data_IF_518008374378
#
_entry.id   IF_518008374378
#
_cell.length_a   1.000
_cell.length_b   1.000
_cell.length_c   1.000
_cell.angle_alpha   90.00
_cell.angle_beta   90.00
_cell.angle_gamma   90.00
#
_symmetry.space_group_name_H-M   'P 1'
#
loop_
_entity.id
_entity.type
_entity.pdbx_description
1 polymer ?
#
# COMPACT_ATOMS: atom_id res chain seq x y z
N UNK A 1 -11.75 -30.41 -23.18
CA UNK A 1 -10.60 -30.68 -22.83
C UNK A 1 -9.62 -31.13 -22.97
N UNK A 2 -8.25 -31.02 -23.30
CA UNK A 2 -7.19 -31.82 -23.18
C UNK A 2 -6.86 -32.53 -21.92
N UNK A 3 -6.48 -33.85 -21.96
CA UNK A 3 -5.40 -34.26 -20.21
C UNK A 3 -4.54 -33.28 -20.24
N UNK A 4 -4.09 -32.46 -20.65
CA UNK A 4 -2.77 -31.78 -19.90
C UNK A 4 -3.61 -30.17 -19.33
N UNK A 5 -5.50 -30.01 -20.38
CA UNK A 5 -5.63 -29.25 -19.38
C UNK A 5 -6.27 -29.55 -18.67
N UNK A 6 -6.79 -30.45 -18.32
CA UNK A 6 -7.59 -31.40 -16.86
C UNK A 6 -6.70 -31.32 -15.65
N UNK A 7 -5.05 -32.04 -15.74
CA UNK A 7 -4.10 -32.04 -15.32
C UNK A 7 -3.97 -30.71 -14.23
N UNK A 8 -3.59 -29.59 -15.72
CA UNK A 8 -3.79 -28.35 -15.07
C UNK A 8 -4.61 -27.56 -14.39
N UNK A 9 -6.27 -27.62 -14.43
CA UNK A 9 -6.78 -26.94 -13.62
C UNK A 9 -7.04 -28.04 -12.13
N UNK A 10 -6.15 -29.85 -12.36
CA UNK A 10 -6.30 -29.92 -10.95
C UNK A 10 -5.11 -29.92 -10.26
N UNK A 11 -3.92 -28.90 -10.61
CA UNK A 11 -2.57 -28.89 -9.73
C UNK A 11 -3.30 -27.43 -8.98
N UNK A 12 -3.76 -27.11 -8.03
CA UNK A 12 -3.93 -26.13 -7.19
C UNK A 12 -2.64 -25.81 -6.37
N UNK A 13 -2.49 -24.72 -6.39
CA UNK A 13 -1.67 -24.11 -5.45
C UNK A 13 -1.59 -24.12 -3.87
N UNK A 14 -0.97 -24.46 -3.15
CA UNK A 14 -0.82 -24.18 -1.75
C UNK A 14 -1.72 -23.32 -0.70
N UNK A 15 -1.67 -22.44 -1.53
CA UNK A 15 -2.16 -20.88 -1.29
C UNK A 15 -4.12 -20.82 -1.89
N UNK A 16 -4.37 -22.00 -2.04
CA UNK A 16 -5.57 -21.70 -2.58
C UNK A 16 -6.07 -22.82 -1.90
N UNK A 17 -5.54 -24.10 -1.36
CA UNK A 17 -5.65 -24.97 -0.85
C UNK A 17 -5.85 -24.92 0.76
N UNK A 18 -4.81 -24.32 0.95
CA UNK A 18 -4.55 -24.29 2.88
C UNK A 18 -5.21 -22.86 3.05
N UNK A 19 -6.07 -22.86 4.46
CA UNK A 19 -6.70 -21.58 4.81
C UNK A 19 -5.31 -21.11 5.88
N UNK A 20 -5.24 -19.87 5.64
CA UNK A 20 -4.12 -18.80 6.35
C UNK A 20 -4.57 -18.90 7.76
N UNK A 21 -4.01 -19.44 8.91
CA UNK A 21 -4.29 -19.43 10.38
C UNK A 21 -5.01 -18.16 10.82
N UNK A 22 -5.30 -18.36 11.67
CA UNK A 22 -6.14 -16.95 12.34
C UNK A 22 -5.04 -16.72 13.23
N UNK A 23 -4.23 -15.74 13.48
CA UNK A 23 -3.34 -15.31 14.28
C UNK A 23 -3.85 -14.97 15.47
N UNK A 24 -5.43 -14.78 15.55
CA UNK A 24 -6.20 -13.97 16.88
C UNK A 24 -6.23 -12.60 17.31
N UNK A 25 -6.33 -11.90 18.28
CA UNK A 25 -6.41 -10.52 18.65
C UNK A 25 -5.21 -10.16 19.34
N UNK A 26 -5.09 -8.83 18.76
CA UNK A 26 -3.88 -7.95 19.61
C UNK A 26 -4.90 -6.59 20.08
N UNK A 27 -5.18 -6.88 21.66
CA UNK A 27 -6.37 -6.03 22.06
C UNK A 27 -7.28 -6.42 21.37
N UNK A 28 -7.93 -5.56 20.94
CA UNK A 28 -9.13 -5.96 20.14
C UNK A 28 -9.07 -5.83 18.87
N UNK A 29 -8.41 -6.10 18.45
CA UNK A 29 -7.90 -5.66 16.64
C UNK A 29 -7.58 -7.00 16.13
N UNK A 30 -7.52 -7.62 15.22
CA UNK A 30 -7.00 -9.15 14.56
C UNK A 30 -5.72 -8.76 14.68
N UNK A 31 -4.51 -9.66 14.73
CA UNK A 31 -3.22 -9.90 14.25
C UNK A 31 -2.83 -9.81 12.60
N UNK A 32 -2.20 -9.04 12.11
CA UNK A 32 -1.94 -8.99 10.80
C UNK A 32 -1.85 -10.56 10.07
N UNK A 33 -2.48 -11.37 9.24
CA UNK A 33 -2.00 -12.44 8.78
C UNK A 33 -1.03 -12.24 7.75
N UNK A 34 0.32 -13.04 8.28
CA UNK A 34 1.81 -13.20 7.75
C UNK A 34 1.86 -14.19 6.86
N UNK A 35 2.13 -13.96 5.73
CA UNK A 35 2.27 -14.54 4.01
C UNK A 35 3.38 -15.44 3.79
N UNK A 36 4.42 -14.68 4.23
CA UNK A 36 5.79 -15.43 4.09
C UNK A 36 6.55 -15.13 4.87
N UNK A 37 8.03 -15.85 5.35
CA UNK A 37 8.72 -15.46 6.45
C UNK A 37 9.38 -14.43 6.19
N UNK A 38 10.23 -13.97 7.67
CA UNK A 38 10.70 -13.05 7.64
C UNK A 38 11.89 -12.58 6.50
N UNK A 39 12.10 -11.18 6.43
CA UNK A 39 13.56 -11.16 5.12
C UNK A 39 14.81 -11.86 6.07
N UNK A 40 16.08 -12.18 5.36
CA UNK A 40 16.99 -12.38 6.54
C UNK A 40 17.98 -11.79 6.82
N UNK A 41 17.62 -10.07 6.97
CA UNK A 41 17.73 -9.25 7.76
C UNK A 41 17.45 -8.04 8.19
N UNK A 42 17.49 -7.12 8.30
CA UNK A 42 17.14 -5.90 8.34
C UNK A 42 17.21 -4.48 6.78
N UNK A 43 15.90 -4.32 6.14
CA UNK A 43 16.08 -3.89 4.97
C UNK A 43 16.22 -2.27 5.29
N UNK A 44 15.87 -1.77 6.43
CA UNK A 44 15.41 -0.15 6.58
C UNK A 44 15.98 0.10 7.72
N UNK A 45 17.24 -0.43 7.97
CA UNK A 45 18.32 -0.17 9.29
C UNK A 45 17.93 1.28 9.40
N UNK A 46 17.94 1.71 10.30
CA UNK A 46 18.16 3.22 10.73
C UNK A 46 17.21 4.16 10.15
N UNK A 47 16.25 3.85 9.00
CA UNK A 47 15.56 4.97 8.24
C UNK A 47 14.28 5.36 9.45
N UNK A 48 13.94 6.65 8.86
CA UNK A 48 12.87 7.31 9.07
C UNK A 48 11.84 7.41 8.18
N UNK A 49 10.58 6.80 8.62
CA UNK A 49 9.28 6.29 7.88
C UNK A 49 8.52 6.82 7.92
N UNK A 50 7.59 7.39 7.39
CA UNK A 50 5.99 8.13 7.17
C UNK A 50 4.99 6.82 6.72
N UNK A 51 3.82 6.81 6.82
CA UNK A 51 3.10 5.91 6.47
C UNK A 51 1.67 6.82 6.55
N UNK A 52 1.03 6.91 5.78
CA UNK A 52 -0.47 7.08 6.22
C UNK A 52 -1.39 6.25 5.63
N UNK A 53 -2.80 6.09 5.69
CA UNK A 53 -3.50 5.44 5.85
C UNK A 53 -3.67 4.10 7.13
N UNK A 54 -3.02 4.33 8.15
CA UNK A 54 -3.09 3.41 8.91
C UNK A 54 -3.97 2.79 10.37
N UNK A 55 -4.74 3.67 9.64
CA UNK A 55 -5.75 3.35 10.83
C UNK A 55 -6.68 2.45 11.13
N UNK A 56 -6.79 1.50 9.42
CA UNK A 56 -7.33 0.25 9.07
C UNK A 56 -6.61 -1.04 10.41
N UNK A 57 -7.43 -1.57 11.01
CA UNK A 57 -6.83 -2.75 11.20
C UNK A 57 -6.25 -3.91 10.44
N UNK A 58 -6.79 -4.27 9.00
CA UNK A 58 -6.33 -4.88 8.27
C UNK A 58 -6.09 -4.49 6.70
N UNK A 59 -5.43 -3.20 7.50
CA UNK A 59 -4.98 -2.12 6.20
C UNK A 59 -3.65 -2.16 5.87
N UNK A 60 -3.37 -2.41 4.08
CA UNK A 60 -2.25 -1.98 4.18
C UNK A 60 -1.05 -1.41 4.74
N UNK A 61 -1.77 -0.10 5.41
CA UNK A 61 -0.93 1.38 5.59
C UNK A 61 -0.55 0.23 7.21
N UNK A 62 -1.23 -0.04 7.98
CA UNK A 62 -0.55 -1.02 9.32
C UNK A 62 0.12 -2.41 8.47
N UNK A 63 -0.15 -2.77 7.76
CA UNK A 63 1.04 -3.88 7.63
C UNK A 63 2.38 -3.33 7.09
N UNK A 64 1.91 -2.39 6.11
CA UNK A 64 3.47 -1.54 5.96
C UNK A 64 4.44 -1.27 7.10
N UNK A 65 3.84 -0.57 8.11
CA UNK A 65 4.12 0.26 8.97
C UNK A 65 4.88 -1.34 10.00
N UNK A 66 4.05 -2.38 10.47
CA UNK A 66 5.09 -3.79 10.96
C UNK A 66 5.80 -3.88 9.60
N UNK A 67 6.05 -4.10 8.58
CA UNK A 67 7.06 -4.43 7.84
C UNK A 67 8.31 -3.37 7.70
N UNK A 68 8.19 -2.29 8.34
CA UNK A 68 9.10 -1.39 8.10
C UNK A 68 9.76 -1.39 9.83
N UNK A 69 8.84 -1.55 10.59
CA UNK A 69 9.18 -1.57 11.72
C UNK A 69 10.11 -2.82 12.13
N UNK A 70 9.63 -4.23 11.66
CA UNK A 70 10.13 -5.88 11.42
C UNK A 70 11.69 -5.40 11.22
N UNK A 71 11.83 -4.49 9.78
CA UNK A 71 13.24 -4.66 9.00
C UNK A 71 14.15 -3.29 9.61
N UNK A 72 13.85 -2.93 10.86
CA UNK A 72 14.92 -2.37 11.42
C UNK A 72 14.69 -0.43 11.43
N UNK A 73 13.98 -0.16 10.97
CA UNK A 73 13.27 1.33 10.92
C UNK A 73 13.56 1.86 12.11
N UNK A 74 14.27 3.40 12.28
CA UNK A 74 14.48 3.69 13.43
C UNK A 74 13.47 4.18 14.22
N UNK A 75 12.22 5.00 13.10
CA UNK A 75 11.11 5.68 13.90
C UNK A 75 10.05 5.44 12.52
N UNK A 76 8.85 4.90 12.83
CA UNK A 76 8.07 4.90 11.80
C UNK A 76 6.37 5.81 12.84
N UNK A 77 6.64 6.87 11.94
CA UNK A 77 5.36 7.47 12.04
C UNK A 77 3.70 6.79 11.13
N UNK A 78 2.78 6.68 11.70
CA UNK A 78 1.79 5.73 11.63
C UNK A 78 0.69 7.28 11.45
N UNK A 79 0.33 7.36 10.20
CA UNK A 79 -0.74 8.52 10.20
C UNK A 79 -2.10 8.19 10.06
N UNK A 80 -3.26 9.36 10.23
CA UNK A 80 -4.55 8.46 9.95
C UNK A 80 -5.24 9.63 10.01
N UNK A 81 -6.71 10.07 8.94
CA UNK A 81 -7.48 10.42 9.68
C UNK A 81 -8.52 10.67 10.42
N UNK A 82 -8.32 9.48 10.81
CA UNK A 82 -9.44 8.96 11.78
C UNK A 82 -8.09 8.06 13.17
N UNK A 83 -8.16 8.16 14.33
CA UNK A 83 -7.49 7.73 15.19
C UNK A 83 -7.50 7.12 16.11
N UNK A 84 -9.28 5.88 16.04
CA UNK A 84 -9.93 4.81 16.42
C UNK A 84 -9.26 3.52 16.47
N UNK A 85 -7.67 3.35 16.15
CA UNK A 85 -6.61 2.10 16.35
C UNK A 85 -5.64 2.58 16.46
N UNK A 86 -5.15 3.85 15.73
CA UNK A 86 -3.35 4.45 15.75
C UNK A 86 -3.24 3.93 17.12
N UNK A 87 -3.68 4.37 18.54
CA UNK A 87 -2.62 4.28 19.83
C UNK A 87 -2.62 2.52 19.79
N UNK A 88 -3.59 1.84 19.37
CA UNK A 88 -3.90 0.23 19.51
C UNK A 88 -2.56 -0.03 18.76
N UNK A 89 -2.34 0.13 16.99
CA UNK A 89 -1.23 -0.34 16.45
C UNK A 89 0.10 0.22 17.25
N UNK A 90 0.05 1.09 17.98
CA UNK A 90 1.25 1.73 18.45
C UNK A 90 2.33 0.82 19.51
N UNK A 91 0.71 0.67 20.48
CA UNK A 91 1.21 -0.46 20.91
C UNK A 91 1.53 -1.97 20.58
N UNK A 92 0.78 -2.14 19.88
CA UNK A 92 1.25 -3.72 19.43
C UNK A 92 2.94 -3.54 18.38
N UNK A 93 3.06 -2.79 17.95
CA UNK A 93 4.56 -2.42 17.22
C UNK A 93 5.19 -2.30 18.01
N UNK A 94 5.68 -1.11 19.35
CA UNK A 94 6.25 -1.37 19.98
C UNK A 94 7.12 -2.29 21.43
N UNK A 95 5.22 -3.31 21.38
CA UNK A 95 5.70 -4.38 22.04
C UNK A 95 6.28 -5.21 21.00
N UNK A 96 6.44 -5.44 19.73
CA UNK A 96 6.84 -6.41 18.99
C UNK A 96 8.55 -5.92 18.37
N UNK A 97 8.81 -4.40 18.63
CA UNK A 97 9.65 -4.12 17.85
C UNK A 97 10.23 -2.91 19.13
N UNK A 98 10.53 -3.44 19.79
CA UNK A 98 11.31 -2.01 21.03
C UNK A 98 12.24 -1.38 20.54
N UNK A 99 13.13 -1.88 19.71
CA UNK A 99 13.82 -0.97 19.03
C UNK A 99 13.63 0.32 18.25
N UNK A 100 12.31 0.39 18.00
CA UNK A 100 11.48 1.07 17.12
C UNK A 100 10.78 2.11 17.65
N UNK A 101 11.15 3.36 17.26
CA UNK A 101 10.17 4.53 17.77
C UNK A 101 8.92 4.84 17.02
N UNK A 102 7.91 4.60 17.73
CA UNK A 102 6.37 4.63 16.84
C UNK A 102 5.44 5.93 17.21
N UNK A 103 5.20 6.47 16.15
CA UNK A 103 4.71 7.88 16.77
C UNK A 103 3.50 7.91 16.49
N UNK A 104 2.62 8.60 16.18
CA UNK A 104 0.71 8.22 16.01
C UNK A 104 0.94 9.98 15.56
N UNK A 105 0.04 10.13 14.30
CA UNK A 105 -0.48 11.62 13.92
C UNK A 105 -1.57 11.51 13.19
N UNK A 106 -2.75 12.18 13.60
CA UNK A 106 -4.20 12.18 13.49
C UNK A 106 -4.62 13.55 12.38
N UNK A 107 -4.40 13.36 10.93
CA UNK A 107 -4.34 14.06 9.97
C UNK A 107 -4.84 13.96 8.66
N UNK A 108 -5.82 14.80 7.58
CA UNK A 108 -6.12 14.58 6.59
C UNK A 108 -4.91 15.08 5.95
N UNK A 109 -4.45 13.51 5.20
CA UNK A 109 -3.40 13.48 4.15
C UNK A 109 -3.45 14.33 3.01
N UNK A 110 -4.80 14.94 2.50
CA UNK A 110 -4.88 16.44 1.43
C UNK A 110 -4.41 17.59 2.31
N UNK A 111 -4.51 17.12 3.64
CA UNK A 111 -4.36 18.26 4.20
C UNK A 111 -2.73 19.20 4.23
N UNK A 112 -2.26 20.24 3.06
CA UNK A 112 -1.09 20.54 2.85
C UNK A 112 -0.13 20.86 4.29
N UNK A 113 -0.57 21.67 5.28
CA UNK A 113 0.04 22.23 6.59
C UNK A 113 0.33 20.65 7.57
N UNK A 114 -0.44 19.74 7.58
CA UNK A 114 -0.25 19.01 8.32
C UNK A 114 0.70 17.98 8.01
N UNK A 115 0.67 17.95 6.31
CA UNK A 115 1.54 16.89 5.60
C UNK A 115 2.95 17.58 5.96
N UNK A 116 3.23 18.73 5.52
CA UNK A 116 4.24 19.31 6.14
C UNK A 116 4.67 19.34 7.41
N UNK A 117 4.12 19.31 8.66
CA UNK A 117 4.11 19.70 9.88
C UNK A 117 4.62 18.04 10.50
N UNK A 118 3.96 16.56 9.85
CA UNK A 118 4.81 15.45 10.27
C UNK A 118 5.85 15.38 9.39
N UNK A 119 6.16 16.01 8.34
CA UNK A 119 7.37 15.60 7.57
C UNK A 119 8.58 16.58 8.50
N UNK A 120 8.11 17.61 9.00
CA UNK A 120 9.54 18.67 9.41
C UNK A 120 9.56 18.18 11.21
N UNK A 121 8.50 17.59 11.59
CA UNK A 121 8.82 16.68 12.90
C UNK A 121 10.01 15.86 12.89
N UNK A 122 9.84 14.95 11.88
CA UNK A 122 10.27 13.80 11.65
C UNK A 122 12.18 14.38 11.13
N UNK A 123 12.12 15.40 10.50
CA UNK A 123 13.56 16.24 9.85
C UNK A 123 13.80 16.88 11.45
N UNK A 124 12.79 17.57 12.09
CA UNK A 124 13.25 18.07 13.87
C UNK A 124 13.98 16.78 14.72
N UNK A 125 13.22 15.86 14.32
CA UNK A 125 13.27 15.12 15.84
C UNK A 125 15.08 14.10 14.95
N UNK A 126 14.79 13.48 14.07
CA UNK A 126 15.85 12.35 13.03
C UNK A 126 16.76 13.02 12.38
N UNK A 127 16.60 14.36 12.01
CA UNK A 127 17.81 14.71 11.05
C UNK A 127 17.60 14.47 9.62
N UNK A 128 16.47 13.69 9.26
CA UNK A 128 16.77 12.83 8.13
C UNK A 128 14.85 12.76 7.90
N UNK A 129 14.85 12.22 6.67
CA UNK A 129 13.41 11.81 6.24
C UNK A 129 13.89 10.41 5.42
N UNK A 130 13.65 9.31 5.07
CA UNK A 130 13.83 8.37 4.09
C UNK A 130 12.86 7.66 3.53
N UNK A 131 11.81 7.64 4.24
CA UNK A 131 10.68 6.95 3.54
C UNK A 131 9.00 7.13 3.60
N UNK A 132 8.51 8.04 2.53
CA UNK A 132 7.18 8.01 2.94
C UNK A 132 6.60 7.02 1.93
N UNK A 133 5.51 6.32 2.24
CA UNK A 133 4.37 6.24 1.83
C UNK A 133 2.85 6.63 1.87
N UNK A 134 2.72 7.26 0.78
CA UNK A 134 1.20 7.73 0.63
C UNK A 134 0.33 6.97 0.24
N UNK A 135 0.11 6.29 1.50
CA UNK A 135 -0.92 5.01 1.48
C UNK A 135 -2.92 5.55 1.73
N UNK A 136 -2.83 6.04 2.31
CA UNK A 136 -3.87 6.81 2.25
C UNK A 136 -4.98 6.68 1.25
N UNK A 137 -6.15 6.77 1.10
CA UNK A 137 -7.07 7.17 -0.11
C UNK A 137 -8.36 6.09 0.52
N UNK A 138 -9.30 6.41 -0.55
CA UNK A 138 -10.31 6.14 -0.38
C UNK A 138 -11.02 5.69 -1.72
N UNK A 139 -12.06 4.58 -1.58
CA UNK A 139 -13.14 3.89 -2.43
C UNK A 139 -13.99 5.14 -3.41
N UNK A 140 -13.97 5.58 -4.86
CA UNK A 140 -14.54 6.21 -5.36
C UNK A 140 -16.16 5.79 -5.02
N UNK A 141 -17.34 6.83 -5.43
CA UNK A 141 -18.78 6.33 -5.40
C UNK A 141 -19.36 5.62 -5.82
N UNK A 142 -20.37 4.33 -4.81
CA UNK A 142 -20.68 3.72 -5.61
C UNK A 142 -22.06 3.94 -6.06
N UNK A 143 -21.82 4.72 -7.30
CA UNK A 143 -23.09 5.51 -8.06
C UNK A 143 -22.93 4.89 -9.87
N UNK A 144 -23.68 5.13 -10.59
CA UNK A 144 -23.94 5.04 -11.77
C UNK A 144 -23.24 6.12 -11.89
N UNK A 145 -22.04 6.54 -13.24
CA UNK A 145 -21.43 7.43 -13.49
C UNK A 145 -22.23 8.80 -13.91
N UNK A 146 -23.67 8.86 -14.37
CA UNK A 146 -24.77 9.55 -14.49
C UNK A 146 -24.69 10.35 -13.59
N UNK A 147 -25.21 9.80 -12.13
CA UNK A 147 -25.55 10.62 -10.68
C UNK A 147 -24.34 10.71 -9.80
N UNK A 148 -22.73 10.92 -10.71
CA UNK A 148 -22.04 10.98 -9.72
C UNK A 148 -21.27 12.76 -9.80
N UNK A 149 -22.02 13.91 -8.56
CA UNK A 149 -22.02 14.79 -8.68
C UNK A 149 -20.39 15.23 -9.26
N UNK A 150 -20.10 16.59 -9.51
CA UNK A 150 -18.80 17.36 -9.30
C UNK A 150 -17.62 17.45 -8.13
N UNK A 151 -19.18 17.68 -6.84
CA UNK A 151 -17.98 17.68 -5.73
C UNK A 151 -17.59 16.20 -5.02
N UNK A 152 -18.46 15.20 -6.07
CA UNK A 152 -17.99 14.11 -4.75
C UNK A 152 -16.63 13.09 -5.97
N UNK A 153 -16.95 13.10 -7.33
CA UNK A 153 -15.61 13.30 -8.26
C UNK A 153 -14.48 13.89 -7.46
N UNK A 154 -14.42 15.36 -7.03
CA UNK A 154 -13.45 16.09 -6.88
C UNK A 154 -13.03 15.57 -5.54
N UNK A 155 -14.04 15.17 -4.57
CA UNK A 155 -13.33 14.59 -3.29
C UNK A 155 -12.71 13.50 -2.91
N UNK A 156 -13.31 12.07 -3.87
CA UNK A 156 -12.34 11.34 -4.60
C UNK A 156 -10.58 11.89 -5.06
N UNK A 157 -10.83 12.72 -6.02
CA UNK A 157 -9.69 12.83 -6.51
C UNK A 157 -8.94 13.80 -5.49
N UNK A 158 -9.42 14.22 -4.68
CA UNK A 158 -8.54 15.09 -3.57
C UNK A 158 -7.90 14.19 -2.42
N UNK A 159 -8.95 13.32 -1.86
CA UNK A 159 -7.70 12.33 -1.01
C UNK A 159 -6.98 11.33 -1.65
N UNK A 160 -7.47 10.84 -3.07
CA UNK A 160 -6.32 10.33 -4.01
C UNK A 160 -5.20 10.82 -4.40
N UNK A 161 -5.26 11.55 -5.04
CA UNK A 161 -4.37 12.45 -5.77
C UNK A 161 -3.51 13.69 -4.80
N UNK A 162 -4.41 14.64 -4.65
CA UNK A 162 -3.72 15.31 -3.60
C UNK A 162 -2.42 15.28 -2.29
N UNK A 163 -3.17 13.62 -1.46
CA UNK A 163 -2.17 13.30 -0.71
C UNK A 163 -1.32 12.74 -1.26
N UNK A 164 -1.24 12.41 -2.07
CA UNK A 164 0.25 11.68 -3.21
C UNK A 164 0.88 13.04 -3.70
N UNK A 165 0.19 14.12 -4.00
CA UNK A 165 1.13 15.18 -4.30
C UNK A 165 1.67 15.90 -3.32
N UNK A 166 1.08 16.45 -2.23
CA UNK A 166 1.82 16.88 -0.71
C UNK A 166 2.41 16.15 -0.27
N UNK A 167 2.43 14.68 -0.32
CA UNK A 167 2.83 13.59 0.66
C UNK A 167 4.83 14.04 -0.26
N UNK A 168 4.95 14.07 -1.73
CA UNK A 168 6.12 14.27 -2.62
C UNK A 168 6.81 15.45 -2.68
N UNK A 169 5.86 16.70 -2.38
CA UNK A 169 6.33 17.94 -2.38
C UNK A 169 7.12 18.30 -1.17
N UNK A 170 6.68 17.89 -0.48
CA UNK A 170 7.23 17.99 1.17
C UNK A 170 8.19 17.01 1.40
N UNK A 171 8.20 15.81 0.82
CA UNK A 171 9.13 14.49 1.26
C UNK A 171 10.20 14.90 0.91
N UNK A 172 10.16 15.35 -0.64
CA UNK A 172 11.59 15.10 -1.45
C UNK A 172 12.73 16.61 -1.19
N UNK A 173 12.52 17.73 -0.52
CA UNK A 173 13.35 18.26 0.24
C UNK A 173 13.68 18.20 1.12
N UNK A 174 12.90 17.52 2.21
CA UNK A 174 13.32 17.09 3.65
C UNK A 174 14.89 15.53 2.88
N UNK A 175 13.97 14.87 2.07
CA UNK A 175 14.99 13.36 1.61
C UNK A 175 16.49 14.19 1.15
N UNK A 176 16.53 15.30 0.65
CA UNK A 176 17.80 15.53 0.09
C UNK A 176 18.54 15.96 1.31
N UNK A 177 18.20 16.25 2.35
CA UNK A 177 18.71 16.77 3.60
C UNK A 177 19.79 15.73 3.94
N UNK A 178 21.30 15.74 4.40
CA UNK A 178 22.51 14.98 4.50
C UNK A 178 22.37 15.38 5.96
N UNK A 179 23.21 13.90 6.51
CA UNK A 179 23.54 14.12 7.70
C UNK A 179 25.23 13.05 8.08
N UNK A 180 25.46 12.96 8.92
CA UNK A 180 27.06 11.67 9.11
C UNK A 180 26.30 10.35 8.99
N UNK A 181 24.95 10.15 9.16
CA UNK A 181 24.46 8.98 8.92
C UNK A 181 23.69 8.98 7.46
N UNK A 182 23.54 9.98 7.09
CA UNK A 182 23.01 10.21 5.78
C UNK A 182 23.91 11.19 4.81
N UNK A 183 25.42 10.12 3.91
CA UNK A 183 26.23 11.46 3.63
C UNK A 183 25.54 11.89 2.35
N UNK A 184 24.50 10.86 0.92
CA UNK A 184 24.53 11.93 0.64
C UNK A 184 22.44 11.56 0.09
N UNK A 185 21.96 12.77 -0.32
CA UNK A 185 20.60 13.07 -0.95
C UNK A 185 20.02 11.40 -0.95
N UNK A 186 19.13 11.27 -0.65
CA UNK A 186 18.09 9.62 -0.97
C UNK A 186 17.02 10.11 -0.23
N UNK A 187 15.74 8.87 -0.98
CA UNK A 187 14.66 8.27 -0.61
C UNK A 187 13.96 7.95 -1.16
N UNK A 188 12.41 7.51 -1.20
CA UNK A 188 11.56 6.65 -1.20
C UNK A 188 10.45 7.07 -1.10
N UNK A 189 9.96 7.61 -2.54
CA UNK A 189 8.73 8.12 -2.22
C UNK A 189 7.65 7.06 -2.75
N UNK A 190 6.62 6.41 -2.13
CA UNK A 190 5.82 5.59 -2.22
C UNK A 190 4.46 5.40 -2.45
N UNK A 191 3.69 5.76 -3.64
CA UNK A 191 2.24 5.74 -3.79
C UNK A 191 1.75 4.98 -3.72
N UNK A 192 0.17 4.54 -3.23
CA UNK A 192 -0.62 3.76 -3.34
C UNK A 192 -1.82 4.17 -4.53
N UNK A 193 -1.33 3.83 -5.48
CA UNK A 193 -2.57 3.45 -6.65
C UNK A 193 -3.32 2.73 -6.54
N UNK A 194 -4.02 1.79 -7.60
CA UNK A 194 -4.59 0.60 -8.49
C UNK A 194 -4.59 -0.35 -9.33
N UNK A 195 -4.72 -1.29 -9.85
CA UNK A 195 -5.57 -1.91 -10.48
C UNK A 195 -6.48 -0.70 -11.70
N UNK A 196 -7.19 -0.70 -11.05
CA UNK A 196 -8.09 0.56 -11.88
C UNK A 196 -7.77 1.75 -12.18
N UNK A 197 -5.95 1.82 -11.85
CA UNK A 197 -5.07 2.73 -12.89
C UNK A 197 -4.48 2.57 -13.45
N UNK A 198 -4.31 1.14 -13.67
CA UNK A 198 -3.68 0.41 -14.72
C UNK A 198 -4.65 0.16 -16.19
N UNK A 199 -5.88 -0.61 -15.93
CA UNK A 199 -6.87 -1.39 -16.66
C UNK A 199 -8.45 -0.65 -16.17
N UNK A 200 -9.41 -0.73 -16.98
CA UNK A 200 -10.57 -0.28 -16.53
C UNK A 200 -11.39 -1.31 -15.93
N UNK A 201 -12.09 -1.33 -15.40
CA UNK A 201 -13.16 -2.09 -14.65
C UNK A 201 -12.80 -2.56 -13.39
N UNK A 202 -12.10 -1.97 -12.45
CA UNK A 202 -11.76 -2.31 -11.27
C UNK A 202 -11.85 -0.98 -10.13
N UNK A 203 -13.22 -0.40 -10.65
CA UNK A 203 -13.75 0.75 -10.06
C UNK A 203 -14.66 1.99 -10.72
N UNK A 204 -15.23 2.93 -9.91
CA UNK A 204 -16.03 3.76 -10.33
C UNK A 204 -15.21 4.71 -11.34
N UNK A 205 -15.67 5.69 -11.71
CA UNK A 205 -15.16 6.12 -12.85
C UNK A 205 -14.39 7.47 -12.03
N UNK A 206 -14.72 7.94 -11.15
CA UNK A 206 -13.98 8.71 -10.16
C UNK A 206 -12.51 8.25 -9.72
N UNK A 207 -12.79 7.15 -9.50
CA UNK A 207 -11.97 6.23 -8.69
C UNK A 207 -10.31 5.79 -9.42
N UNK A 208 -10.77 5.61 -10.59
CA UNK A 208 -10.24 4.61 -11.93
C UNK A 208 -9.23 5.98 -12.36
N UNK A 209 -10.05 7.53 -12.42
CA UNK A 209 -9.68 8.22 -13.05
C UNK A 209 -8.37 8.72 -11.80
N UNK A 210 -8.70 8.75 -10.78
CA UNK A 210 -7.50 9.26 -9.41
C UNK A 210 -6.94 8.02 -9.13
N UNK A 211 -6.68 6.69 -9.54
CA UNK A 211 -5.42 6.14 -9.11
C UNK A 211 -4.61 6.32 -10.67
N UNK A 212 -5.01 6.27 -11.90
CA UNK A 212 -4.40 6.79 -12.97
C UNK A 212 -3.69 7.94 -12.61
N UNK A 213 -3.98 9.26 -12.21
CA UNK A 213 -3.45 10.24 -11.35
C UNK A 213 -2.21 10.16 -11.05
N UNK A 214 -2.60 9.29 -9.80
CA UNK A 214 -1.46 8.49 -9.35
C UNK A 214 -0.24 8.21 -9.63
N UNK A 215 -0.50 6.94 -10.43
CA UNK A 215 0.67 6.52 -11.86
C UNK A 215 1.58 7.47 -12.04
N UNK A 216 0.36 8.54 -12.88
CA UNK A 216 0.89 9.50 -13.56
C UNK A 216 2.23 10.31 -13.13
N UNK A 217 1.75 11.17 -11.49
CA UNK A 217 2.60 11.73 -10.66
C UNK A 217 3.68 11.23 -10.25
N UNK A 218 3.38 9.57 -10.08
CA UNK A 218 4.89 8.98 -9.57
C UNK A 218 6.24 8.72 -10.80
N UNK A 219 5.67 8.87 -12.02
CA UNK A 219 6.34 9.01 -13.04
C UNK A 219 6.74 10.57 -13.05
N UNK A 220 5.93 11.59 -13.81
CA UNK A 220 6.43 12.67 -13.89
C UNK A 220 7.54 13.23 -12.72
N UNK A 221 6.64 12.70 -11.07
CA UNK A 221 7.76 13.41 -10.42
C UNK A 221 9.11 12.90 -10.17
N UNK A 222 9.20 11.77 -10.61
CA UNK A 222 10.46 10.70 -10.84
C UNK A 222 11.37 11.68 -11.61
N UNK A 223 10.78 11.90 -12.77
CA UNK A 223 12.11 12.57 -13.52
C UNK A 223 12.36 14.26 -13.30
N UNK A 224 11.39 14.66 -12.01
CA UNK A 224 11.39 16.23 -11.92
C UNK A 224 12.75 15.82 -10.85
N UNK A 225 12.91 14.54 -10.14
CA UNK A 225 13.87 14.56 -9.15
C UNK A 225 14.95 13.88 -9.69
N UNK A 226 15.80 13.81 -10.99
CA UNK A 226 16.96 13.43 -11.44
C UNK A 226 17.72 13.75 -10.63
N UNK A 227 18.81 12.88 -10.37
CA UNK A 227 20.29 13.17 -9.70
C UNK A 227 20.07 13.15 -8.36
N UNK A 228 18.62 13.52 -7.53
CA UNK A 228 18.81 13.75 -6.15
C UNK A 228 19.15 12.39 -5.67
N UNK A 229 19.16 11.00 -5.98
CA UNK A 229 18.96 9.89 -5.46
C UNK A 229 17.10 9.43 -4.47
N UNK A 230 16.51 10.27 -4.68
CA UNK A 230 14.99 9.82 -4.41
C UNK A 230 14.24 9.10 -5.65
N UNK A 231 13.51 8.26 -5.02
CA UNK A 231 12.71 7.33 -6.04
C UNK A 231 11.44 7.62 -5.85
N UNK A 232 10.11 7.67 -6.64
CA UNK A 232 9.12 8.14 -6.75
C UNK A 232 8.21 6.81 -7.36
N UNK A 233 7.86 5.72 -6.95
CA UNK A 233 7.01 4.05 -7.45
C UNK A 233 5.85 4.28 -6.95
N UNK A 234 4.89 4.06 -7.86
CA UNK A 234 3.30 3.26 -7.35
C UNK A 234 2.95 1.91 -7.10
N UNK A 235 2.55 1.02 -6.05
CA UNK A 235 1.68 0.28 -5.76
C UNK A 235 0.21 0.43 -6.49
N UNK A 236 -0.13 -0.83 -7.18
CA UNK A 236 -1.12 -0.93 -7.88
C UNK A 236 -1.64 -2.27 -7.28
N UNK A 237 -2.42 -2.05 -6.00
CA UNK A 237 -3.34 -3.59 -5.57
C UNK A 237 -3.91 -3.90 -6.31
N UNK A 238 -4.25 -4.99 -6.14
CA UNK A 238 -5.84 -5.89 -6.81
C UNK A 238 -6.41 -5.85 -5.21
N UNK A 239 -7.59 -7.13 -5.66
CA UNK A 239 -8.28 -7.15 -4.45
C UNK A 239 -7.76 -7.96 -3.49
N UNK A 240 -7.58 -7.07 -2.12
CA UNK A 240 -7.05 -7.14 -0.72
C UNK A 240 -7.93 -7.44 -0.06
N UNK A 241 -7.92 -8.44 0.82
CA UNK A 241 -8.73 -8.32 1.92
C UNK A 241 -8.53 -7.24 3.07
N UNK A 242 -8.68 -5.80 2.98
CA UNK A 242 -8.93 -5.17 4.08
C UNK A 242 -10.12 -4.44 4.20
N UNK A 243 -9.84 -3.09 5.00
CA UNK A 243 -10.97 -2.67 5.94
C UNK A 243 -11.87 -2.04 5.18
N UNK A 244 -11.45 -1.49 3.80
CA UNK A 244 -12.04 -1.25 2.54
C UNK A 244 -12.94 -1.97 1.52
N UNK A 245 -12.08 -3.57 1.53
CA UNK A 245 -13.03 -4.37 1.28
C UNK A 245 -14.18 -5.09 2.11
N UNK A 246 -13.77 -5.08 3.02
CA UNK A 246 -14.57 -5.73 3.79
C UNK A 246 -16.04 -6.40 3.75
N UNK A 247 -16.71 -5.00 3.51
CA UNK A 247 -17.93 -5.37 3.28
C UNK A 247 -18.52 -6.72 1.90
N UNK A 248 -17.60 -6.42 0.59
CA UNK A 248 -17.25 -7.24 -0.40
C UNK A 248 -17.07 -8.46 -0.03
N UNK A 249 -16.35 -9.04 0.83
CA UNK A 249 -15.46 -10.13 1.63
C UNK A 249 -17.06 -10.86 2.36
N UNK A 250 -17.52 -10.00 3.77
CA UNK A 250 -18.82 -9.86 4.55
C UNK A 250 -20.05 -10.37 3.48
N UNK A 251 -19.68 -9.96 2.27
CA UNK A 251 -21.25 -10.55 1.45
C UNK A 251 -20.64 -11.40 0.56
N UNK A 252 -19.64 -11.84 0.39
CA UNK A 252 -19.30 -12.76 -0.47
C UNK A 252 -19.44 -14.23 0.38
N UNK A 253 -18.76 -14.00 2.13
CA UNK A 253 -19.20 -15.19 2.92
C UNK A 253 -20.68 -15.71 3.24
N UNK A 254 -21.60 -14.37 3.70
CA UNK A 254 -22.86 -14.92 3.72
C UNK A 254 -23.61 -15.68 2.72
N UNK A 255 -22.99 -15.53 1.60
CA UNK A 255 -23.68 -15.59 0.08
C UNK A 255 -23.30 -16.74 -0.02
N UNK A 256 -21.99 -17.82 0.82
CA UNK A 256 -20.99 -18.72 0.18
C UNK A 256 -20.08 -18.66 -0.84
N UNK A 257 -20.16 -17.77 -1.25
CA UNK A 257 -18.99 -17.28 -2.42
C UNK A 257 -17.87 -16.81 -2.57
N UNK A 258 -17.53 -17.00 -1.61
CA UNK A 258 -16.06 -16.01 -0.84
C UNK A 258 -14.89 -16.81 -2.02
N UNK A 259 -15.05 -18.25 -1.79
CA UNK A 259 -13.87 -18.98 -3.32
C UNK A 259 -14.11 -18.20 -4.38
N UNK A 260 -15.09 -17.33 -4.95
CA UNK A 260 -15.13 -17.00 -6.30
C UNK A 260 -14.66 -15.54 -6.15
N UNK A 261 -13.85 -15.09 -4.84
CA UNK A 261 -12.96 -14.11 -5.06
C UNK A 261 -11.80 -13.99 -5.57
N UNK A 262 -11.31 -13.05 -6.59
CA UNK A 262 -10.05 -13.29 -7.26
C UNK A 262 -10.34 -14.59 -8.44
N UNK A 263 -11.60 -14.85 -9.13
CA UNK A 263 -11.73 -16.52 -10.09
C UNK A 263 -10.31 -15.48 -11.06
N UNK A 264 -10.93 -14.40 -10.94
CA UNK A 264 -10.25 -13.55 -12.32
C UNK A 264 -8.49 -13.48 -12.20
N UNK A 265 -7.92 -13.30 -11.11
CA UNK A 265 -6.55 -13.50 -11.22
C UNK A 265 -6.22 -14.90 -11.67
N UNK A 266 -5.11 -14.69 -12.45
CA UNK A 266 -4.50 -16.03 -12.44
C UNK A 266 -4.26 -16.68 -11.41
N UNK A 267 -3.51 -16.15 -10.32
CA UNK A 267 -3.92 -16.79 -8.74
C UNK A 267 -4.82 -17.07 -7.72
N UNK A 268 -6.28 -17.04 -8.10
CA UNK A 268 -7.05 -17.42 -7.92
C UNK A 268 -7.28 -17.00 -6.97
N UNK A 269 -6.69 -15.95 -6.11
CA UNK A 269 -7.31 -15.42 -4.85
C UNK A 269 -7.02 -13.99 -4.89
N UNK A 270 -7.95 -13.37 -3.72
CA UNK A 270 -7.47 -12.35 -3.15
C UNK A 270 -6.11 -12.15 -2.44
N UNK A 271 -5.88 -11.34 -2.32
CA UNK A 271 -4.54 -11.29 -1.27
C UNK A 271 -4.61 -10.48 0.06
N UNK A 272 -3.99 -10.71 1.06
CA UNK A 272 -3.95 -9.65 1.91
C UNK A 272 -2.76 -8.66 2.37
N UNK A 273 -2.86 -7.48 3.20
CA UNK A 273 -2.25 -6.63 3.13
C UNK A 273 -0.69 -6.51 3.40
N UNK A 274 -0.17 -7.87 3.98
CA UNK A 274 1.26 -8.14 4.30
C UNK A 274 1.83 -8.59 2.96
N UNK A 275 1.07 -9.16 2.07
CA UNK A 275 1.92 -8.95 0.61
C UNK A 275 2.07 -7.81 -0.57
N UNK A 276 0.93 -6.95 -0.20
CA UNK A 276 1.02 -5.22 -0.43
C UNK A 276 2.19 -4.53 0.34
N UNK A 277 2.77 -4.48 1.52
CA UNK A 277 3.43 -4.40 2.37
C UNK A 277 4.81 -4.50 2.41
N UNK A 278 5.17 -6.00 1.66
CA UNK A 278 6.37 -6.51 1.46
C UNK A 278 6.77 -6.04 -0.02
N UNK A 279 5.96 -5.54 -0.81
CA UNK A 279 6.37 -4.43 -2.12
C UNK A 279 7.05 -3.44 -1.47
N UNK A 280 6.08 -2.45 -0.86
CA UNK A 280 6.50 -1.24 -0.35
C UNK A 280 8.00 -1.05 0.52
N UNK A 281 7.51 -2.59 1.56
CA UNK A 281 9.30 -2.68 2.01
C UNK A 281 10.29 -2.32 1.19
N UNK A 282 10.14 -3.57 -0.16
CA UNK A 282 11.24 -3.57 -1.26
C UNK A 282 11.10 -2.75 -1.47
N UNK A 283 10.62 -1.62 -2.10
CA UNK A 283 10.10 -0.38 -2.96
C UNK A 283 10.90 0.69 -1.90
N UNK A 284 10.89 0.61 -0.71
CA UNK A 284 11.69 1.54 0.21
C UNK A 284 13.05 1.30 0.92
N UNK A 285 13.34 0.05 0.36
CA UNK A 285 14.83 -0.28 0.93
C UNK A 285 15.95 0.14 -0.56
N UNK A 286 16.49 -0.09 0.21
CA UNK A 286 17.90 -0.47 -1.41
C UNK A 286 17.72 -1.32 -2.55
N UNK A 287 16.98 -2.19 -2.15
CA UNK A 287 17.00 -3.20 -3.52
C UNK A 287 16.31 -3.24 -4.37
N UNK A 288 15.79 -1.85 -4.57
CA UNK A 288 14.69 -1.13 -5.09
C UNK A 288 15.55 0.00 -5.99
N UNK A 289 17.14 0.05 -5.81
CA UNK A 289 17.67 1.64 -6.21
C UNK A 289 17.84 1.77 -7.25
N UNK A 290 17.49 0.54 -8.70
CA UNK A 290 17.10 0.97 -9.74
C UNK A 290 15.81 0.94 -10.19
N UNK A 291 14.55 0.78 -9.58
CA UNK A 291 13.35 0.99 -9.49
C UNK A 291 12.77 2.45 -9.43
N UNK A 292 12.45 3.26 -10.36
CA UNK A 292 12.19 4.46 -10.41
C UNK A 292 11.13 5.03 -11.66
N UNK A 293 9.80 5.51 -11.12
CA UNK A 293 8.75 5.84 -11.82
C UNK A 293 7.97 4.81 -12.51
N UNK A 294 8.12 3.80 -11.54
CA UNK A 294 7.20 2.80 -12.28
C UNK A 294 5.64 2.15 -11.43
N UNK A 295 4.87 1.48 -11.98
CA UNK A 295 3.55 1.28 -11.45
C UNK A 295 3.74 -0.13 -11.36
N UNK A 296 3.75 -0.90 -10.06
CA UNK A 296 3.72 -2.29 -9.62
C UNK A 296 2.81 -2.52 -9.52
N UNK A 297 2.09 -3.57 -10.44
CA UNK A 297 0.81 -4.77 -10.05
C UNK A 297 1.29 -5.74 -9.30
N UNK A 298 0.17 -5.77 -8.42
CA UNK A 298 0.32 -6.89 -6.93
C UNK A 298 -0.75 -7.14 -6.90
N UNK A 299 -1.80 -7.68 -7.75
CA UNK A 299 -2.69 -8.06 -8.24
C UNK A 299 -3.05 -9.50 -8.19
N UNK A 300 -1.93 -10.52 -8.60
CA UNK A 300 -2.26 -11.66 -8.91
C UNK A 300 -2.26 -12.23 -10.06
N UNK A 301 -2.09 -11.67 -10.54
CA UNK A 301 -2.02 -11.39 -12.34
C UNK A 301 -3.53 -10.53 -13.20
N UNK A 302 -3.86 -9.77 -12.22
CA UNK A 302 -5.51 -9.48 -12.76
C UNK A 302 -5.14 -8.26 -13.97
N UNK A 303 -3.98 -7.84 -14.09
CA UNK A 303 -3.83 -7.11 -15.17
C UNK A 303 -3.07 -6.91 -15.87
N UNK A 304 -2.73 -8.47 -16.02
CA UNK A 304 -1.15 -8.96 -16.77
C UNK A 304 -1.73 -9.57 -18.65
N UNK A 305 -2.75 -9.58 -18.68
CA UNK A 305 -4.00 -9.87 -19.61
C UNK A 305 -5.13 -9.27 -20.13
N UNK A 306 -5.37 -10.18 -21.33
CA UNK A 306 -6.88 -9.94 -21.89
C UNK A 306 -7.61 -11.10 -21.03
N UNK A 307 -8.75 -11.01 -21.03
CA UNK A 307 -9.84 -12.36 -20.90
C UNK A 307 -9.79 -13.34 -21.39
N UNK A 308 -9.44 -14.26 -20.75
CA UNK A 308 -9.37 -15.59 -21.50
C UNK A 308 -10.55 -16.95 -20.39
N UNK A 309 -10.39 -17.68 -21.72
CA UNK A 309 -11.10 -19.05 -20.85
C UNK A 309 -10.04 -20.15 -20.66
N UNK A 310 -9.96 -20.55 -18.66
CA UNK A 310 -9.18 -21.49 -18.65
C UNK A 310 -9.69 -22.64 -19.59
N UNK A 311 -8.59 -23.57 -19.80
CA UNK A 311 -8.55 -24.47 -20.56
C UNK A 311 -8.59 -24.88 -22.02
N UNK A 312 -8.61 -23.07 -22.63
CA UNK A 312 -9.01 -23.41 -24.17
C UNK A 312 -7.48 -22.95 -24.45
N UNK A 313 -6.48 -22.80 -23.96
CA UNK A 313 -4.78 -22.97 -24.61
C UNK A 313 -4.97 -24.52 -24.49
N UNK A 314 -4.51 -25.06 -25.00
CA UNK A 314 -4.02 -26.70 -25.19
C UNK A 314 -3.04 -27.20 -24.34
#
# INVERSE_FOLDING_TARGET
MSASAKRRLAALSEQLVKPIEDQGNFENIPILKKIAPDSTGPRVKGKVVIVTGTNSPLGIGRASAHQFAQNGARAVYICDYNDTNLETHKRELASLYPGVEVHTRKFDAADEQSVKEVIDHAVKTYGRLDIFFANAGVVGTNKVFTDISADEFLSTLRTNVVSVAMAAKYSAPAMMLTSPDKQYPSGSIIATASVAGLRSNAGSSDYSASKSSVVSLAQTISYQLAGTGIRVNAICPGVIETGMTAPMYEAARARGSEKKIGQLNPLGRGAHADEVARVALFLGSEESSYVNGQAWAVDGGLSAGHPFVPGKLG
#
